data_IF_704809092406
#
_entry.id   IF_704809092406
#
_cell.length_a   1.000
_cell.length_b   1.000
_cell.length_c   1.000
_cell.angle_alpha   90.00
_cell.angle_beta   90.00
_cell.angle_gamma   90.00
#
_symmetry.space_group_name_H-M   'P 1'
#
loop_
_entity.id
_entity.type
_entity.pdbx_description
1 polymer ?
#
# COMPACT_ATOMS: atom_id res chain seq x y z
N UNK A 1 -20.82 -4.38 -7.33
CA UNK A 1 -19.57 -3.39 -7.06
C UNK A 1 -19.84 -3.21 -6.07
N UNK A 2 -20.56 -2.36 -5.00
CA UNK A 2 -20.63 -1.97 -3.60
C UNK A 2 -19.94 -2.95 -3.05
N UNK A 3 -19.90 -3.84 -2.93
CA UNK A 3 -19.05 -4.93 -1.84
C UNK A 3 -17.68 -5.53 -2.20
N UNK A 4 -17.28 -5.02 -3.44
CA UNK A 4 -16.08 -4.86 -2.84
C UNK A 4 -14.83 -3.40 -3.07
N UNK A 5 -15.72 -2.39 -2.94
CA UNK A 5 -15.37 -1.30 -2.64
C UNK A 5 -15.23 -1.15 -1.01
N UNK A 6 -16.28 -1.66 -0.16
CA UNK A 6 -16.41 -1.83 1.42
C UNK A 6 -15.84 -2.72 1.95
N UNK A 7 -15.00 -4.37 1.09
CA UNK A 7 -14.12 -4.94 1.97
C UNK A 7 -12.69 -4.52 1.23
N UNK A 8 -12.13 -3.37 0.11
CA UNK A 8 -11.08 -2.62 0.06
C UNK A 8 -11.07 -1.18 1.49
N UNK A 9 -12.14 -0.90 1.70
CA UNK A 9 -11.92 -0.06 2.71
C UNK A 9 -11.95 -0.55 3.99
N UNK A 10 -12.43 -1.77 4.61
CA UNK A 10 -11.98 -2.18 5.80
C UNK A 10 -10.69 -2.82 5.69
N UNK A 11 -10.53 -3.34 4.59
CA UNK A 11 -8.59 -3.90 4.35
C UNK A 11 -7.79 -2.46 5.00
N UNK A 12 -8.14 -1.28 4.13
CA UNK A 12 -7.10 0.05 4.62
C UNK A 12 -7.50 0.05 5.72
N UNK A 13 -8.61 0.58 6.52
CA UNK A 13 -8.76 0.53 7.77
C UNK A 13 -8.11 -0.23 8.46
N UNK A 14 -7.79 -1.61 8.49
CA UNK A 14 -6.93 -2.45 8.85
C UNK A 14 -5.57 -1.98 9.43
N UNK A 15 -5.01 -2.04 7.79
CA UNK A 15 -3.61 -1.59 7.23
C UNK A 15 -3.54 -0.24 8.61
N UNK A 16 -4.15 1.08 8.43
CA UNK A 16 -3.42 2.09 8.80
C UNK A 16 -4.19 2.27 10.27
N UNK A 17 -4.56 1.63 10.88
CA UNK A 17 -4.87 1.33 12.20
C UNK A 17 -6.12 2.17 12.46
N UNK A 18 -7.24 2.22 11.53
CA UNK A 18 -7.71 3.40 11.78
C UNK A 18 -9.11 3.30 13.17
N UNK A 19 -9.87 3.49 13.81
CA UNK A 19 -10.23 3.27 15.19
C UNK A 19 -9.73 2.41 15.79
N UNK A 20 -8.21 1.84 15.86
CA UNK A 20 -7.95 1.43 16.60
C UNK A 20 -8.46 0.12 16.15
N UNK A 21 -8.78 -0.63 15.34
CA UNK A 21 -9.15 -1.92 14.73
C UNK A 21 -8.14 -3.20 14.41
N UNK A 22 -6.87 -2.74 14.61
CA UNK A 22 -5.35 -3.59 14.31
C UNK A 22 -4.15 -3.34 15.25
N UNK A 23 -4.37 -2.88 16.62
CA UNK A 23 -3.23 -1.97 17.08
C UNK A 23 -2.15 -3.00 17.30
N UNK A 24 -2.30 -4.28 17.23
CA UNK A 24 -0.63 -5.33 17.02
C UNK A 24 -0.29 -5.41 15.85
N UNK A 25 -1.11 -5.37 14.25
CA UNK A 25 -0.66 -5.48 13.45
C UNK A 25 -0.59 -6.78 12.60
N UNK A 26 -1.38 -7.46 13.19
CA UNK A 26 -2.00 -9.42 12.58
C UNK A 26 -2.79 -9.10 11.15
N UNK A 27 -3.58 -7.88 11.51
CA UNK A 27 -4.37 -8.31 9.99
C UNK A 27 -3.70 -7.38 9.21
N UNK A 28 -2.73 -5.92 9.67
CA UNK A 28 -1.91 -5.42 8.22
C UNK A 28 -0.73 -6.60 7.62
N UNK A 29 -0.24 -7.75 8.76
CA UNK A 29 0.75 -8.63 7.97
C UNK A 29 -0.21 -9.42 7.17
N UNK A 30 -1.28 -9.64 7.69
CA UNK A 30 -2.38 -10.92 6.85
C UNK A 30 -2.72 -9.98 5.38
N UNK A 31 -2.94 -8.93 4.89
CA UNK A 31 -3.41 -8.07 4.17
C UNK A 31 -2.12 -7.89 3.17
N UNK A 32 -1.03 -7.90 3.61
CA UNK A 32 0.61 -8.07 3.24
C UNK A 32 0.71 -8.83 2.76
N UNK A 33 0.52 -10.15 2.82
CA UNK A 33 0.55 -11.63 2.43
C UNK A 33 -0.68 -11.78 1.59
N UNK A 34 -1.66 -11.18 1.94
CA UNK A 34 -2.76 -11.53 0.55
C UNK A 34 -2.44 -10.85 -0.67
N UNK A 35 -2.11 -9.37 -1.07
CA UNK A 35 -1.58 -8.75 -2.01
C UNK A 35 -0.60 -9.49 -2.75
N UNK A 36 0.61 -9.52 -1.52
CA UNK A 36 1.81 -10.31 -2.31
C UNK A 36 1.45 -11.41 -2.96
N UNK A 37 0.78 -12.09 -2.65
CA UNK A 37 0.98 -13.87 -3.35
C UNK A 37 0.04 -13.52 -4.54
N UNK A 38 -0.82 -12.39 -5.00
CA UNK A 38 -1.53 -11.91 -5.85
C UNK A 38 -0.65 -11.67 -7.16
N UNK A 39 0.22 -10.40 -6.42
CA UNK A 39 1.09 -9.92 -7.22
C UNK A 39 2.35 -10.76 -7.75
N UNK A 40 2.91 -11.52 -7.04
CA UNK A 40 3.96 -12.11 -7.15
C UNK A 40 4.87 -12.59 -8.68
N UNK A 41 3.47 -13.21 -9.64
CA UNK A 41 3.66 -13.68 -10.88
C UNK A 41 4.01 -12.51 -12.04
N UNK A 42 3.59 -11.43 -11.72
CA UNK A 42 2.32 -10.33 -12.67
C UNK A 42 3.38 -8.68 -12.29
N UNK A 43 4.04 -8.93 -11.35
CA UNK A 43 4.84 -7.27 -10.91
C UNK A 43 6.10 -7.69 -10.25
N UNK A 44 7.35 -7.38 -10.65
CA UNK A 44 8.63 -7.56 -10.50
C UNK A 44 9.00 -6.42 -9.39
N UNK A 45 9.80 -6.91 -8.36
CA UNK A 45 10.16 -6.51 -7.00
C UNK A 45 11.03 -4.97 -7.09
N UNK A 46 11.56 -5.26 -8.77
CA UNK A 46 12.28 -3.47 -8.92
C UNK A 46 11.27 -3.06 -9.00
N UNK A 47 10.02 -2.64 -9.79
CA UNK A 47 8.77 -2.34 -10.52
C UNK A 47 7.70 -1.77 -8.86
N UNK A 48 7.79 -2.40 -7.86
CA UNK A 48 7.41 -2.63 -6.43
C UNK A 48 8.61 -1.34 -6.03
N UNK A 49 9.39 -1.94 -5.64
CA UNK A 49 10.49 -0.70 -5.30
C UNK A 49 10.98 0.58 -5.68
N UNK A 50 10.80 0.93 -7.10
CA UNK A 50 10.72 2.00 -7.55
C UNK A 50 9.26 2.69 -6.94
N UNK A 51 8.40 2.60 -6.69
CA UNK A 51 7.31 3.20 -6.10
C UNK A 51 7.52 3.51 -5.13
N UNK A 52 7.57 2.15 -4.07
CA UNK A 52 7.52 2.35 -2.27
C UNK A 52 8.91 2.95 -2.00
N UNK A 53 10.27 2.78 -2.65
CA UNK A 53 11.37 3.68 -2.24
C UNK A 53 10.83 4.96 -2.03
N UNK A 54 10.11 5.68 -2.91
CA UNK A 54 9.62 7.10 -2.54
C UNK A 54 8.82 6.80 -1.43
N UNK A 55 8.10 6.11 -0.76
CA UNK A 55 7.06 5.99 0.62
C UNK A 55 7.99 5.84 1.69
N UNK A 56 9.01 5.05 1.48
CA UNK A 56 10.24 4.91 2.79
C UNK A 56 10.42 5.80 2.99
N UNK A 57 11.02 7.28 1.75
CA UNK A 57 11.59 8.39 2.62
C UNK A 57 10.76 9.36 3.01
N UNK A 58 9.67 8.98 2.90
CA UNK A 58 8.46 9.73 3.10
C UNK A 58 8.69 10.38 4.96
N UNK A 59 8.97 11.71 5.41
CA UNK A 59 8.95 11.96 7.11
C UNK A 59 7.81 11.99 7.32
N UNK A 60 7.69 11.42 8.63
CA UNK A 60 6.23 12.05 9.18
C UNK A 60 5.94 13.05 9.47
N UNK A 61 5.46 13.80 9.22
CA UNK A 61 5.17 15.54 9.88
C UNK A 61 5.58 16.72 9.13
N UNK A 62 6.34 16.39 8.00
CA UNK A 62 7.15 17.49 6.81
C UNK A 62 5.64 17.95 6.24
N UNK A 63 5.56 19.09 5.91
CA UNK A 63 4.71 19.76 5.33
C UNK A 63 4.11 19.30 4.43
N UNK A 64 5.38 18.68 3.56
CA UNK A 64 5.14 18.34 1.98
C UNK A 64 4.93 17.21 1.82
N UNK A 65 4.86 16.27 3.25
CA UNK A 65 4.41 14.87 3.42
C UNK A 65 2.96 14.46 2.15
N UNK A 66 1.72 15.22 2.36
CA UNK A 66 0.46 15.44 1.58
C UNK A 66 1.20 15.20 0.22
N UNK A 67 1.89 16.59 -0.12
CA UNK A 67 1.86 16.88 -1.61
C UNK A 67 2.95 15.35 -2.43
N UNK A 68 3.95 14.67 -1.52
CA UNK A 68 4.82 13.95 -1.84
C UNK A 68 3.87 12.53 -2.09
N UNK A 69 2.79 12.11 -1.49
CA UNK A 69 2.03 11.04 -1.23
C UNK A 69 0.99 11.14 -2.23
N UNK A 70 0.37 12.10 -2.50
CA UNK A 70 -0.32 12.66 -4.18
C UNK A 70 0.26 12.60 -5.45
N UNK A 71 2.07 13.20 -5.39
CA UNK A 71 2.86 12.57 -6.62
C UNK A 71 3.44 11.07 -6.90
N UNK A 72 3.06 10.61 -5.40
CA UNK A 72 3.59 8.84 -5.37
C UNK A 72 2.57 8.13 -6.06
N UNK A 73 1.05 8.39 -5.81
CA UNK A 73 -0.12 8.18 -6.04
C UNK A 73 -0.57 8.48 -7.73
N UNK A 74 -0.04 9.61 -8.61
CA UNK A 74 0.14 9.60 -9.99
C UNK A 74 1.21 8.73 -10.44
N UNK A 75 2.24 9.13 -9.94
CA UNK A 75 3.24 7.71 -10.43
C UNK A 75 2.78 6.37 -10.60
N UNK A 76 2.30 6.16 -9.04
CA UNK A 76 1.46 4.96 -8.87
C UNK A 76 0.67 4.18 -9.95
N UNK A 77 -0.14 5.44 -10.55
CA UNK A 77 -1.49 4.84 -11.35
C UNK A 77 -0.38 4.77 -12.75
N UNK A 78 0.27 5.75 -13.05
CA UNK A 78 0.61 5.56 -14.20
C UNK A 78 1.36 4.34 -14.51
N UNK A 79 2.13 3.62 -13.33
CA UNK A 79 2.64 2.52 -13.49
C UNK A 79 2.11 1.68 -13.62
N UNK A 80 0.86 1.67 -12.98
CA UNK A 80 -0.10 0.26 -12.56
C UNK A 80 -0.49 0.10 -14.14
N UNK A 81 -0.91 1.22 -14.84
CA UNK A 81 -1.47 1.52 -16.61
C UNK A 81 -0.24 0.05 -17.46
N UNK A 82 0.73 1.53 -16.97
CA UNK A 82 1.84 0.71 -17.58
C UNK A 82 2.33 -0.54 -18.30
N UNK A 83 2.49 -1.27 -16.43
CA UNK A 83 2.85 -2.72 -16.67
C UNK A 83 1.70 -3.48 -16.36
N UNK A 84 0.71 -2.88 -16.37
CA UNK A 84 -0.95 -4.53 -16.29
C UNK A 84 -0.88 -5.02 -14.79
N UNK A 85 -0.54 -4.11 -13.72
CA UNK A 85 -0.49 -4.09 -12.44
C UNK A 85 -2.24 -5.48 -11.95
N UNK A 86 -2.53 -5.70 -11.22
CA UNK A 86 -3.45 -6.65 -10.79
C UNK A 86 -4.66 -5.44 -10.23
N UNK A 87 -5.81 -5.42 -11.33
CA UNK A 87 -7.06 -4.30 -10.84
C UNK A 87 -7.15 -4.33 -9.53
N UNK A 88 -7.15 -5.17 -8.47
CA UNK A 88 -7.96 -5.04 -7.66
C UNK A 88 -6.69 -5.10 -6.47
N UNK A 89 -4.79 -5.51 -6.67
CA UNK A 89 -3.78 -4.60 -6.39
C UNK A 89 -4.09 -3.12 -6.29
N UNK A 90 -4.14 -2.75 -7.38
CA UNK A 90 -3.81 -1.33 -7.91
C UNK A 90 -5.18 -0.59 -7.34
N UNK A 91 -6.49 -1.01 -7.23
CA UNK A 91 -7.53 0.27 -6.60
C UNK A 91 -7.18 -0.09 -4.82
N UNK A 92 -6.64 -1.61 -4.51
CA UNK A 92 -6.29 -1.18 -2.75
C UNK A 92 -5.29 -0.31 -2.59
N UNK A 93 -4.04 -0.50 -3.26
CA UNK A 93 -2.98 0.55 -3.04
C UNK A 93 -3.53 2.23 -3.16
N UNK A 94 -4.28 2.03 -4.55
CA UNK A 94 -4.92 3.51 -4.21
C UNK A 94 -5.67 4.06 -3.41
N UNK A 95 -6.38 3.25 -3.08
CA UNK A 95 -7.45 4.14 -1.67
C UNK A 95 -6.51 4.07 -0.79
N UNK A 96 -5.51 3.12 -0.19
CA UNK A 96 -4.42 3.31 0.81
C UNK A 96 -3.68 4.47 0.75
N UNK A 97 -3.25 4.91 -0.33
CA UNK A 97 -2.31 6.12 -0.65
C UNK A 97 -3.66 7.21 -0.08
N UNK A 98 -4.70 7.29 -0.96
CA UNK A 98 -5.51 8.60 -0.46
C UNK A 98 -5.98 8.77 0.97
N UNK A 99 -6.37 7.43 1.65
CA UNK A 99 -6.20 7.72 2.85
C UNK A 99 -5.31 7.97 4.02
N UNK A 100 -4.13 7.65 3.22
CA UNK A 100 -2.87 8.30 4.10
C UNK A 100 -2.74 9.26 3.97
N UNK A 101 -2.74 10.03 3.09
CA UNK A 101 -3.07 11.49 2.46
C UNK A 101 -3.79 12.67 3.37
N UNK A 102 -5.08 11.78 3.70
CA UNK A 102 -6.21 12.71 4.36
C UNK A 102 -5.88 12.49 6.03
N UNK A 103 -5.17 11.61 6.50
CA UNK A 103 -4.97 11.12 7.78
C UNK A 103 -3.59 11.55 8.11
N UNK A 104 -3.21 11.04 9.23
CA UNK A 104 -1.62 12.00 10.33
C UNK A 104 -0.70 10.95 10.08
N UNK A 105 0.50 11.97 10.88
CA UNK A 105 1.65 10.94 10.92
C UNK A 105 1.56 8.89 11.43
N UNK A 106 0.73 8.68 12.02
CA UNK A 106 0.90 7.26 12.15
C UNK A 106 0.49 6.49 11.57
N UNK A 107 -0.40 6.93 10.06
CA UNK A 107 -0.38 6.64 9.00
C UNK A 107 0.23 5.95 8.01
N UNK A 108 1.23 6.67 7.73
CA UNK A 108 2.23 7.17 7.38
C UNK A 108 3.08 6.15 7.62
N UNK A 109 3.34 6.39 9.05
CA UNK A 109 4.40 4.89 9.52
C UNK A 109 3.74 3.73 9.63
N UNK A 110 2.38 3.73 9.63
CA UNK A 110 1.59 2.07 9.05
C UNK A 110 1.55 1.98 8.23
N UNK A 111 1.38 2.46 7.10
CA UNK A 111 1.91 2.47 5.26
C UNK A 111 3.22 1.87 5.28
N UNK A 112 3.96 2.65 5.77
CA UNK A 112 5.61 1.81 5.47
C UNK A 112 5.86 0.65 6.10
N UNK A 113 4.89 0.62 7.43
CA UNK A 113 5.21 -1.01 7.75
C UNK A 113 4.34 -1.56 7.03
N UNK A 114 3.71 -1.77 6.65
CA UNK A 114 2.95 -2.65 5.58
C UNK A 114 3.11 -2.69 3.88
N UNK A 115 4.19 -1.38 3.61
CA UNK A 115 4.91 -1.69 2.70
C UNK A 115 6.11 -2.87 2.78
N UNK A 116 6.63 -3.13 4.23
CA UNK A 116 7.70 -3.88 4.21
C UNK A 116 7.32 -5.16 4.43
N UNK A 117 6.24 -5.40 5.09
CA UNK A 117 5.67 -6.63 5.48
C UNK A 117 5.77 -6.88 3.82
N UNK A 118 4.62 -6.71 2.64
CA UNK A 118 4.81 -6.30 1.29
C UNK A 118 5.47 -7.54 0.65
N UNK A 119 6.58 -6.37 1.22
CA UNK A 119 8.07 -7.01 0.55
C UNK A 119 8.43 -8.36 0.68
N UNK A 120 8.54 -8.27 1.92
CA UNK A 120 8.85 -9.56 2.60
C UNK A 120 7.71 -10.79 2.22
N UNK A 121 6.52 -10.79 2.19
CA UNK A 121 6.03 -11.86 1.26
C UNK A 121 6.19 -11.85 0.16
N UNK A 122 5.95 -10.65 -0.65
CA UNK A 122 6.57 -10.85 -2.41
C UNK A 122 7.43 -11.81 -2.51
N UNK A 123 9.01 -11.66 -1.42
CA UNK A 123 10.01 -12.20 -1.91
C UNK A 123 9.54 -13.53 -1.32
N UNK A 124 9.09 -14.20 -0.23
CA UNK A 124 8.63 -15.49 0.51
C UNK A 124 7.88 -15.92 -0.90
N UNK A 125 6.87 -15.65 -1.77
CA UNK A 125 6.14 -15.72 -2.64
C UNK A 125 6.94 -16.28 -4.28
N UNK A 126 8.14 -15.97 -4.17
CA UNK A 126 9.01 -16.38 -5.25
C UNK A 126 8.93 -14.84 -6.44
N UNK A 127 8.59 -14.07 -5.90
CA UNK A 127 8.54 -12.63 -6.66
C UNK A 127 9.75 -12.27 -7.39
N UNK A 128 9.49 -12.00 -8.77
CA UNK A 128 10.46 -11.70 -9.89
C UNK A 128 11.22 -10.35 -9.35
#
# INVERSE_FOLDING_TARGET
>A
MVEKLDKIEKEVETVLNIGNCDPDGSGMIQVADKYASKTARNVTTTQIRKVFNQISKLAPGNSNCKYSLNMILVNFIYNSKRHSYPPGFTNFIVSLIKRTVESGKDEVRRFKDFFEAYLAYHKYHRGK
#
